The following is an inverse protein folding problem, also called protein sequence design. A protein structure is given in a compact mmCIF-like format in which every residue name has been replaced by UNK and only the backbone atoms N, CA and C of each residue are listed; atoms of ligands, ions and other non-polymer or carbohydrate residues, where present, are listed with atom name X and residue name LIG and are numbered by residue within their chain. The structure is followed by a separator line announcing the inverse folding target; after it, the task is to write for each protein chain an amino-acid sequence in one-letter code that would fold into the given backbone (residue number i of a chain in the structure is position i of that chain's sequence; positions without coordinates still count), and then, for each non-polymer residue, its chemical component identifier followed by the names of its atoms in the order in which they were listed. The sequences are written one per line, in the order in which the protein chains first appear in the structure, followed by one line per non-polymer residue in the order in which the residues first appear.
data_IF_528928197927
#
_entry.id   IF_528928197927
#
_cell.length_a   1.000
_cell.length_b   1.000
_cell.length_c   1.000
_cell.angle_alpha   90.00
_cell.angle_beta   90.00
_cell.angle_gamma   90.00
#
_symmetry.space_group_name_H-M   'P 1'
#
loop_
_entity.id
_entity.type
_entity.pdbx_description
1 polymer ?
#
# COMPACT_ATOMS: atom_id res chain seq x y z
N UNK A 1 46.87 2.01 120.96
CA UNK A 1 46.26 2.07 120.10
C UNK A 1 45.60 0.36 119.89
N UNK A 2 43.94 0.34 119.54
CA UNK A 2 43.51 -0.80 118.66
C UNK A 2 44.05 -0.78 117.26
N UNK A 3 43.00 -2.08 116.73
CA UNK A 3 42.08 -2.88 117.04
C UNK A 3 42.25 -4.44 115.93
N UNK A 4 42.65 -5.34 117.31
CA UNK A 4 41.36 -6.69 116.65
C UNK A 4 41.67 -7.42 115.27
N UNK A 5 42.69 -8.24 115.03
CA UNK A 5 42.46 -9.86 114.47
C UNK A 5 41.01 -9.80 114.12
N UNK A 6 40.37 -10.64 113.01
CA UNK A 6 39.15 -10.95 112.37
C UNK A 6 39.69 -12.37 111.36
N UNK A 7 38.62 -13.82 111.52
CA UNK A 7 38.84 -14.73 111.27
C UNK A 7 38.14 -15.20 110.09
N UNK A 8 38.63 -15.97 108.88
CA UNK A 8 38.61 -17.06 108.40
C UNK A 8 36.97 -17.28 108.11
N UNK A 9 36.89 -17.61 106.74
CA UNK A 9 35.78 -18.56 106.76
C UNK A 9 35.64 -18.96 104.98
N UNK A 10 35.14 -19.95 104.10
CA UNK A 10 35.72 -20.02 102.93
C UNK A 10 34.14 -19.95 101.78
N UNK A 11 35.07 -20.39 100.58
CA UNK A 11 34.04 -20.66 99.60
C UNK A 11 34.22 -20.82 98.05
N UNK A 12 34.71 -22.13 97.43
CA UNK A 12 34.92 -22.35 95.80
C UNK A 12 33.69 -21.94 95.12
N UNK A 13 33.89 -21.89 93.87
CA UNK A 13 33.64 -22.83 92.79
C UNK A 13 34.21 -23.05 91.94
N UNK A 14 34.46 -23.99 90.93
CA UNK A 14 34.28 -24.68 89.86
C UNK A 14 35.02 -24.40 88.76
N UNK A 15 35.59 -25.34 87.97
CA UNK A 15 36.21 -24.74 86.72
C UNK A 15 35.13 -24.77 85.04
N UNK A 16 34.59 -23.71 84.89
CA UNK A 16 33.49 -23.43 83.90
C UNK A 16 34.09 -22.33 83.17
N UNK A 17 34.65 -21.40 83.16
CA UNK A 17 35.20 -20.38 82.26
C UNK A 17 35.74 -20.26 81.34
N UNK A 18 36.58 -21.44 81.42
CA UNK A 18 37.47 -21.40 80.33
C UNK A 18 37.20 -21.50 78.78
N UNK A 19 36.46 -22.59 78.65
CA UNK A 19 35.88 -23.23 77.49
C UNK A 19 35.08 -22.46 76.59
N UNK A 20 34.55 -21.03 77.48
CA UNK A 20 33.91 -20.53 76.84
C UNK A 20 34.23 -19.12 75.31
N UNK A 21 35.31 -18.89 75.79
CA UNK A 21 36.10 -17.51 75.17
C UNK A 21 36.70 -18.22 74.12
N UNK A 22 37.27 -19.68 73.78
CA UNK A 22 37.71 -20.05 72.94
C UNK A 22 36.29 -20.54 71.73
N UNK A 23 35.52 -20.48 71.67
CA UNK A 23 34.30 -20.62 70.83
C UNK A 23 34.07 -19.82 70.17
N UNK A 24 33.78 -18.71 70.69
CA UNK A 24 33.77 -17.22 70.42
C UNK A 24 34.32 -16.85 69.51
N UNK A 25 35.46 -16.69 69.88
CA UNK A 25 37.12 -16.57 68.85
C UNK A 25 36.71 -16.92 67.42
N UNK A 26 36.56 -17.97 66.92
CA UNK A 26 37.04 -19.16 65.83
C UNK A 26 35.38 -18.41 65.13
N UNK A 27 34.25 -18.14 65.77
CA UNK A 27 32.99 -18.10 65.09
C UNK A 27 33.08 -16.49 64.47
N UNK A 28 33.93 -15.53 64.97
CA UNK A 28 33.80 -14.25 64.45
C UNK A 28 35.08 -14.38 62.96
N UNK A 29 35.90 -14.84 63.10
CA UNK A 29 37.15 -15.54 61.94
C UNK A 29 36.58 -15.98 60.83
N UNK A 30 35.36 -16.73 60.96
CA UNK A 30 34.78 -17.83 59.89
C UNK A 30 34.02 -16.36 59.00
N UNK A 31 33.43 -15.26 59.52
CA UNK A 31 32.33 -14.73 58.94
C UNK A 31 32.77 -13.77 57.71
N UNK A 32 34.29 -13.26 58.47
CA UNK A 32 34.99 -12.03 58.00
C UNK A 32 35.43 -12.71 56.67
N UNK A 33 35.60 -13.55 55.89
CA UNK A 33 36.15 -13.53 54.48
C UNK A 33 35.29 -14.31 54.02
N UNK A 34 34.00 -14.27 54.46
CA UNK A 34 32.57 -13.89 52.57
C UNK A 34 32.38 -13.27 52.26
N UNK A 35 32.54 -11.71 52.94
CA UNK A 35 32.23 -10.67 52.44
C UNK A 35 32.67 -10.14 50.88
N UNK A 36 33.60 -10.48 51.04
CA UNK A 36 34.87 -9.44 49.88
C UNK A 36 34.85 -10.02 48.53
N UNK A 37 34.12 -11.16 48.07
CA UNK A 37 34.14 -11.79 46.95
C UNK A 37 32.81 -11.39 46.79
N UNK A 38 31.56 -10.84 47.39
CA UNK A 38 30.56 -10.75 47.13
C UNK A 38 30.46 -9.36 45.94
N UNK A 39 30.89 -8.22 46.40
CA UNK A 39 31.17 -6.72 45.85
C UNK A 39 31.58 -7.19 44.35
N UNK A 40 32.68 -7.42 44.13
CA UNK A 40 32.95 -7.47 42.78
C UNK A 40 31.81 -7.87 41.47
N UNK A 41 30.92 -8.97 42.12
CA UNK A 41 29.27 -9.25 41.72
C UNK A 41 28.41 -8.18 41.52
N UNK A 42 28.01 -7.48 42.82
CA UNK A 42 27.02 -6.64 42.62
C UNK A 42 27.31 -5.16 41.88
N UNK A 43 29.13 -4.63 42.02
CA UNK A 43 28.98 -3.63 41.18
C UNK A 43 29.26 -3.53 39.56
N UNK A 44 29.43 -5.24 38.74
CA UNK A 44 28.87 -5.31 37.50
C UNK A 44 27.62 -5.08 37.29
N UNK A 45 26.44 -5.71 38.40
CA UNK A 45 25.04 -6.01 37.71
C UNK A 45 24.91 -4.14 37.96
N UNK A 46 25.01 -3.26 38.91
CA UNK A 46 24.22 -2.32 38.89
C UNK A 46 25.09 -1.45 37.46
N UNK A 47 26.40 -1.63 37.41
CA UNK A 47 26.83 -0.94 36.10
C UNK A 47 26.14 -1.02 34.79
N UNK A 48 25.69 -2.76 34.66
CA UNK A 48 25.26 -3.31 33.61
C UNK A 48 23.54 -2.33 33.54
N UNK A 49 22.63 -3.05 34.51
CA UNK A 49 21.31 -2.06 35.32
C UNK A 49 21.10 -0.25 34.16
N UNK A 50 22.55 0.35 34.73
CA UNK A 50 22.62 1.27 34.25
C UNK A 50 22.61 1.96 32.86
N UNK A 51 23.45 0.20 32.45
CA UNK A 51 23.64 0.68 30.67
C UNK A 51 22.34 0.41 30.30
N UNK A 52 21.64 -0.93 30.66
CA UNK A 52 20.47 -1.19 30.17
C UNK A 52 19.32 0.12 30.44
N UNK A 53 19.09 0.33 31.63
CA UNK A 53 18.20 1.48 31.32
C UNK A 53 18.22 3.03 30.38
N UNK A 54 19.93 3.57 30.33
CA UNK A 54 20.14 4.56 29.52
C UNK A 54 20.57 3.99 27.91
N UNK A 55 20.40 2.84 27.78
CA UNK A 55 20.16 2.47 26.31
C UNK A 55 18.71 1.89 26.35
N UNK A 56 17.52 1.66 26.81
CA UNK A 56 16.73 1.48 26.55
C UNK A 56 15.95 3.31 26.41
N UNK A 57 16.09 3.70 27.26
CA UNK A 57 15.97 5.40 27.22
C UNK A 57 16.21 6.45 26.21
N UNK A 58 17.41 6.00 25.26
CA UNK A 58 18.21 6.14 24.08
C UNK A 58 17.16 5.34 23.00
N UNK A 59 16.59 4.48 23.04
CA UNK A 59 15.79 3.26 22.18
C UNK A 59 14.70 4.02 22.02
N UNK A 60 14.05 4.11 23.28
CA UNK A 60 12.65 5.30 23.80
C UNK A 60 12.87 6.33 22.38
N UNK A 61 13.54 7.30 22.64
CA UNK A 61 13.79 8.49 21.84
C UNK A 61 14.22 8.23 20.65
N UNK A 62 14.64 7.35 20.42
CA UNK A 62 14.98 6.94 18.62
C UNK A 62 13.48 6.16 18.37
N UNK A 63 12.62 5.44 19.24
CA UNK A 63 11.50 5.21 18.31
C UNK A 63 10.69 6.33 18.05
N UNK A 64 10.59 6.90 19.46
CA UNK A 64 9.94 8.55 19.09
C UNK A 64 9.72 9.41 17.73
N UNK A 65 11.24 9.31 17.68
CA UNK A 65 11.89 9.98 16.27
C UNK A 65 11.19 8.96 14.59
N UNK A 66 11.50 7.86 15.31
CA UNK A 66 11.04 7.24 14.11
C UNK A 66 9.76 7.39 13.84
N UNK A 67 8.75 7.49 14.86
CA UNK A 67 7.19 7.34 14.82
C UNK A 67 7.23 8.90 13.87
N UNK A 68 7.40 9.89 14.47
CA UNK A 68 7.93 11.09 13.95
C UNK A 68 7.92 11.14 12.23
N UNK A 69 8.74 10.45 12.03
CA UNK A 69 9.27 10.32 10.25
C UNK A 69 7.85 9.69 9.76
N UNK A 70 7.26 8.59 10.47
CA UNK A 70 6.10 7.50 10.02
C UNK A 70 5.49 8.66 9.78
N UNK A 71 4.82 9.29 10.50
CA UNK A 71 3.82 10.23 10.08
C UNK A 71 3.97 11.27 9.15
N UNK A 72 5.11 11.17 9.18
CA UNK A 72 5.24 12.44 7.89
C UNK A 72 5.49 11.73 6.45
N UNK A 73 5.49 10.71 6.52
CA UNK A 73 5.46 9.71 5.43
C UNK A 73 3.92 9.39 5.07
N UNK A 74 3.53 8.99 5.84
CA UNK A 74 1.70 9.14 6.03
C UNK A 74 1.23 9.85 5.40
N UNK A 75 1.43 11.04 6.05
CA UNK A 75 0.84 12.70 5.79
C UNK A 75 1.38 13.41 4.44
N UNK A 76 2.24 12.72 3.71
CA UNK A 76 2.73 12.62 2.48
C UNK A 76 2.24 12.15 1.71
N UNK A 77 2.22 10.31 1.70
CA UNK A 77 1.54 9.90 0.95
C UNK A 77 0.01 10.15 0.94
N UNK A 78 -1.02 10.38 1.95
CA UNK A 78 -2.05 11.04 1.93
C UNK A 78 -2.56 12.22 1.03
N UNK A 79 -1.80 13.14 1.48
CA UNK A 79 -1.27 14.20 0.19
C UNK A 79 -1.49 13.85 -1.04
N UNK A 80 -0.36 12.90 -1.39
CA UNK A 80 0.07 12.03 -2.77
C UNK A 80 -1.56 11.40 -3.39
N UNK A 81 -2.30 10.90 -2.35
CA UNK A 81 -3.49 10.32 -2.99
C UNK A 81 -4.22 10.93 -3.45
N UNK A 82 -4.78 12.17 -2.67
CA UNK A 82 -5.74 13.41 -3.31
C UNK A 82 -5.37 14.11 -3.76
N UNK A 83 -4.28 14.49 -4.40
CA UNK A 83 -3.61 15.24 -5.28
C UNK A 83 -3.91 14.26 -7.06
N UNK A 84 -3.48 13.00 -6.98
CA UNK A 84 -3.88 11.68 -7.62
C UNK A 84 -5.01 11.95 -7.92
N UNK A 85 -6.25 11.60 -6.92
CA UNK A 85 -7.93 11.50 -7.26
C UNK A 85 -7.65 13.08 -8.40
N UNK A 86 -7.55 14.01 -7.95
CA UNK A 86 -8.43 15.35 -8.39
C UNK A 86 -7.19 15.33 -9.40
N UNK A 87 -6.14 15.02 -9.67
CA UNK A 87 -5.74 15.01 -11.23
C UNK A 87 -5.96 13.83 -12.24
N UNK A 88 -6.75 12.81 -11.66
CA UNK A 88 -7.24 11.78 -12.55
C UNK A 88 -8.73 12.09 -13.10
N UNK A 89 -9.37 13.00 -11.96
CA UNK A 89 -10.78 13.83 -12.29
C UNK A 89 -10.97 14.68 -13.19
N UNK A 90 -9.58 15.18 -13.40
CA UNK A 90 -9.22 16.66 -14.23
C UNK A 90 -8.96 15.69 -15.82
N UNK A 91 -8.00 15.09 -15.72
CA UNK A 91 -7.84 14.38 -17.16
C UNK A 91 -8.89 13.82 -17.42
N UNK A 92 -10.05 13.07 -16.97
CA UNK A 92 -11.41 12.50 -17.31
C UNK A 92 -11.77 13.34 -18.10
N UNK A 93 -12.20 14.34 -17.29
CA UNK A 93 -12.86 15.75 -17.58
C UNK A 93 -12.22 16.71 -18.70
N UNK A 94 -11.08 16.47 -19.08
CA UNK A 94 -10.09 17.06 -20.26
C UNK A 94 -10.61 16.09 -21.73
N UNK A 95 -10.64 14.73 -21.31
CA UNK A 95 -10.71 13.72 -21.89
C UNK A 95 -12.18 13.66 -22.84
N UNK A 96 -12.90 14.15 -22.25
CA UNK A 96 -15.04 13.81 -22.53
C UNK A 96 -14.98 15.58 -22.99
N UNK A 97 -14.42 16.33 -22.29
CA UNK A 97 -14.27 17.78 -22.75
C UNK A 97 -13.72 17.62 -24.67
N UNK A 98 -12.70 17.52 -24.74
CA UNK A 98 -12.01 17.25 -26.02
C UNK A 98 -12.57 16.53 -27.07
N UNK A 99 -13.32 15.30 -26.51
CA UNK A 99 -14.52 14.48 -27.07
C UNK A 99 -15.42 15.01 -27.54
N UNK A 100 -16.15 15.73 -26.95
CA UNK A 100 -17.39 17.13 -27.30
C UNK A 100 -17.27 18.02 -27.86
N UNK A 101 -15.98 18.65 -27.85
CA UNK A 101 -14.96 19.63 -29.01
C UNK A 101 -15.11 18.97 -30.57
N UNK A 102 -13.94 17.81 -30.57
CA UNK A 102 -14.04 17.69 -31.97
C UNK A 102 -15.41 16.91 -32.18
N UNK A 103 -16.31 16.72 -32.03
CA UNK A 103 -18.22 15.79 -31.61
C UNK A 103 -18.92 17.88 -32.71
N UNK A 104 -18.43 18.87 -31.83
CA UNK A 104 -19.00 20.23 -32.12
C UNK A 104 -18.71 20.33 -33.01
N UNK A 105 -17.61 20.09 -33.67
CA UNK A 105 -16.20 20.99 -34.73
C UNK A 105 -17.15 20.41 -35.77
N UNK A 106 -17.02 19.06 -35.84
CA UNK A 106 -17.61 18.13 -37.28
C UNK A 106 -18.90 18.44 -37.57
N UNK A 107 -20.09 18.91 -36.22
CA UNK A 107 -21.38 19.34 -36.48
C UNK A 107 -21.37 20.66 -37.13
N UNK A 108 -20.56 21.40 -36.42
CA UNK A 108 -20.35 22.85 -36.66
C UNK A 108 -20.01 22.90 -38.25
N UNK A 109 -18.81 22.11 -38.91
CA UNK A 109 -18.79 22.05 -40.31
C UNK A 109 -19.72 21.39 -41.44
N UNK A 110 -20.37 20.17 -41.11
CA UNK A 110 -21.42 19.64 -41.59
C UNK A 110 -22.57 20.71 -41.89
N UNK A 111 -22.88 21.18 -40.89
CA UNK A 111 -24.16 22.27 -41.28
C UNK A 111 -23.48 24.09 -41.67
N UNK A 112 -22.19 23.99 -42.02
CA UNK A 112 -21.84 25.25 -42.65
C UNK A 112 -21.76 24.64 -44.31
N UNK A 113 -21.15 23.43 -44.78
CA UNK A 113 -21.13 22.86 -46.19
C UNK A 113 -22.96 22.79 -46.20
N UNK A 114 -23.58 22.46 -45.38
CA UNK A 114 -24.80 22.06 -46.27
C UNK A 114 -25.73 23.48 -45.93
N UNK A 115 -25.40 24.65 -45.50
CA UNK A 115 -26.00 25.93 -45.40
C UNK A 115 -24.87 26.80 -47.31
N UNK A 116 -23.74 26.44 -46.98
CA UNK A 116 -22.92 27.19 -48.39
C UNK A 116 -23.79 26.46 -49.36
N UNK A 117 -24.04 25.48 -49.68
CA UNK A 117 -24.13 24.66 -50.63
C UNK A 117 -25.78 25.40 -51.36
N UNK A 118 -26.76 25.56 -50.23
CA UNK A 118 -28.27 25.85 -50.29
C UNK A 118 -28.35 27.16 -50.41
N UNK A 119 -27.16 28.27 -49.82
CA UNK A 119 -26.88 29.68 -50.18
C UNK A 119 -27.03 30.16 -51.96
N UNK A 120 -25.77 29.21 -52.20
CA UNK A 120 -25.24 29.09 -53.46
C UNK A 120 -26.27 28.63 -54.43
N UNK A 121 -26.94 27.56 -54.46
CA UNK A 121 -28.13 27.01 -55.40
C UNK A 121 -29.15 28.16 -54.79
N UNK A 122 -29.47 29.22 -54.37
CA UNK A 122 -30.38 30.23 -54.01
C UNK A 122 -29.78 31.69 -55.14
N UNK A 123 -29.02 31.58 -54.96
CA UNK A 123 -28.31 32.77 -55.49
C UNK A 123 -28.53 32.66 -56.90
N UNK A 124 -27.83 31.40 -56.99
CA UNK A 124 -27.98 31.07 -58.92
C UNK A 124 -29.74 31.21 -59.21
N UNK A 125 -30.41 31.41 -58.75
CA UNK A 125 -32.24 30.83 -58.34
C UNK A 125 -32.14 32.23 -58.82
N UNK A 126 -31.95 32.94 -57.81
CA UNK A 126 -31.82 34.71 -57.74
C UNK A 126 -31.47 35.07 -58.49
N UNK A 127 -30.12 34.91 -59.27
CA UNK A 127 -29.46 35.80 -60.54
C UNK A 127 -30.19 35.60 -61.47
N UNK A 128 -30.65 34.36 -62.06
CA UNK A 128 -31.65 33.39 -63.26
C UNK A 128 -32.64 34.51 -62.95
N UNK A 129 -33.65 34.75 -61.79
CA UNK A 129 -34.83 35.94 -62.26
C UNK A 129 -34.30 37.46 -62.35
N UNK A 130 -33.49 38.08 -61.69
CA UNK A 130 -32.89 38.91 -61.80
C UNK A 130 -32.19 38.90 -63.80
N UNK A 131 -31.63 38.15 -64.01
CA UNK A 131 -31.43 38.14 -66.04
C UNK A 131 -32.80 38.33 -67.06
N UNK A 132 -33.51 37.20 -66.33
CA UNK A 132 -34.96 37.43 -66.86
C UNK A 132 -35.47 38.43 -66.64
N UNK A 133 -35.63 39.52 -66.01
CA UNK A 133 -36.19 40.98 -66.20
C UNK A 133 -36.89 40.63 -65.00
N UNK A 134 -36.80 41.99 -64.07
CA UNK A 134 -37.82 41.93 -62.61
C UNK A 134 -39.38 41.55 -63.07
N UNK A 135 -39.75 41.79 -64.42
CA UNK A 135 -41.80 41.59 -64.48
C UNK A 135 -41.45 40.38 -65.37
N UNK A 136 -40.54 39.45 -65.68
CA UNK A 136 -40.92 38.47 -66.07
C UNK A 136 -42.33 37.60 -65.65
N UNK A 137 -42.26 37.64 -64.68
CA UNK A 137 -43.45 37.13 -63.90
C UNK A 137 -45.02 37.81 -64.75
N UNK A 138 -45.03 38.56 -64.81
CA UNK A 138 -46.17 39.54 -65.01
C UNK A 138 -45.79 39.40 -66.47
N UNK A 139 -44.99 39.47 -67.07
CA UNK A 139 -45.08 39.72 -68.80
C UNK A 139 -45.37 38.02 -69.14
N UNK A 140 -44.84 36.64 -68.27
CA UNK A 140 -45.43 35.63 -69.10
C UNK A 140 -46.94 35.27 -68.77
N UNK A 141 -47.66 35.84 -67.94
CA UNK A 141 -48.90 35.61 -66.95
C UNK A 141 -49.83 36.49 -68.10
N UNK A 142 -49.36 37.56 -68.78
CA UNK A 142 -49.78 38.81 -69.64
C UNK A 142 -49.48 38.65 -70.80
N UNK A 143 -49.22 37.41 -71.59
CA UNK A 143 -48.81 36.40 -72.52
C UNK A 143 -49.29 35.18 -72.81
N UNK A 144 -50.41 34.89 -71.70
CA UNK A 144 -51.07 33.52 -72.46
C UNK A 144 -52.51 33.70 -72.86
N UNK A 145 -52.94 33.49 -73.46
CA UNK A 145 -54.14 34.08 -73.71
C UNK A 145 -55.50 33.01 -73.03
N UNK A 146 -54.70 31.77 -72.78
CA UNK A 146 -55.75 30.42 -72.25
C UNK A 146 -55.65 30.54 -70.98
N UNK A 147 -56.97 31.05 -70.06
CA UNK A 147 -57.01 30.59 -68.95
C UNK A 147 -56.05 29.48 -68.00
N UNK A 148 -56.65 29.17 -68.60
CA UNK A 148 -56.13 27.19 -68.29
C UNK A 148 -55.23 27.60 -67.63
N UNK A 149 -54.17 27.55 -68.75
CA UNK A 149 -52.68 28.17 -68.86
C UNK A 149 -52.22 29.18 -67.43
N UNK A 150 -52.78 30.30 -67.54
CA UNK A 150 -52.85 31.03 -66.56
C UNK A 150 -52.90 30.09 -65.08
N UNK A 151 -54.07 29.69 -64.91
CA UNK A 151 -54.57 28.88 -63.38
C UNK A 151 -53.14 28.15 -63.43
N UNK A 152 -52.84 27.31 -63.37
CA UNK A 152 -51.62 26.37 -63.71
C UNK A 152 -50.16 27.19 -63.61
N UNK A 153 -50.10 27.91 -64.26
CA UNK A 153 -48.80 28.88 -64.17
C UNK A 153 -48.75 29.34 -62.71
N UNK A 154 -50.16 30.11 -62.04
CA UNK A 154 -50.24 31.09 -60.87
C UNK A 154 -50.24 30.16 -60.18
N UNK A 155 -50.74 28.56 -59.97
CA UNK A 155 -50.56 27.65 -59.28
C UNK A 155 -48.92 27.17 -58.74
N UNK A 156 -48.15 26.95 -60.17
CA UNK A 156 -46.73 26.72 -59.78
C UNK A 156 -45.80 27.76 -59.11
N UNK A 157 -46.32 29.05 -59.26
CA UNK A 157 -45.73 30.04 -58.84
C UNK A 157 -45.77 30.45 -57.49
N UNK A 158 -46.79 29.89 -56.82
CA UNK A 158 -47.38 30.08 -55.50
C UNK A 158 -46.84 28.40 -54.62
N UNK A 159 -46.35 27.16 -55.24
CA UNK A 159 -45.75 26.02 -54.68
C UNK A 159 -44.49 26.78 -55.17
N UNK A 160 -43.93 27.38 -55.78
CA UNK A 160 -42.57 27.32 -56.31
C UNK A 160 -41.94 28.34 -55.24
N UNK A 161 -42.58 29.29 -54.64
CA UNK A 161 -42.69 30.55 -53.58
C UNK A 161 -42.72 30.08 -52.16
N UNK A 162 -43.54 29.61 -51.75
CA UNK A 162 -44.12 28.31 -50.75
C UNK A 162 -42.28 27.39 -50.41
N UNK A 163 -41.88 27.06 -51.07
CA UNK A 163 -40.97 25.94 -51.23
C UNK A 163 -39.47 27.00 -50.65
N UNK A 164 -39.60 28.25 -51.77
CA UNK A 164 -38.49 29.36 -51.49
C UNK A 164 -38.26 30.02 -50.12
N UNK A 165 -39.68 30.14 -49.95
CA UNK A 165 -39.32 30.57 -48.02
C UNK A 165 -39.34 29.52 -47.36
N UNK A 166 -39.81 28.26 -47.16
CA UNK A 166 -38.96 27.47 -46.36
C UNK A 166 -37.94 26.68 -46.04
N UNK A 167 -37.15 27.44 -47.58
CA UNK A 167 -35.75 26.89 -47.66
C UNK A 167 -35.08 28.06 -47.22
N UNK A 168 -35.45 29.29 -47.23
CA UNK A 168 -34.88 30.76 -46.55
C UNK A 168 -35.00 30.86 -45.12
N UNK A 169 -36.24 30.20 -44.79
CA UNK A 169 -36.59 29.84 -43.01
C UNK A 169 -35.27 28.71 -42.36
N UNK A 170 -35.10 27.53 -43.48
CA UNK A 170 -34.29 26.75 -42.70
C UNK A 170 -32.84 27.04 -43.08
N UNK A 171 -32.52 28.19 -44.16
CA UNK A 171 -31.10 28.36 -43.34
C UNK A 171 -30.94 29.44 -42.63
N UNK A 172 -31.83 30.46 -42.20
CA UNK A 172 -32.25 30.96 -41.27
C UNK A 172 -31.49 29.99 -39.49
N UNK A 173 -32.77 29.39 -39.33
CA UNK A 173 -32.56 28.44 -38.46
C UNK A 173 -31.27 27.46 -38.45
N UNK A 174 -30.45 27.43 -39.54
CA UNK A 174 -28.90 26.31 -39.37
C UNK A 174 -28.34 27.53 -39.51
N UNK A 175 -28.12 28.89 -39.35
CA UNK A 175 -26.99 29.90 -38.91
C UNK A 175 -27.66 30.10 -37.54
N UNK A 176 -28.63 30.03 -37.30
CA UNK A 176 -28.87 30.31 -35.27
C UNK A 176 -27.95 29.31 -34.97
N UNK A 177 -28.10 27.67 -35.51
CA UNK A 177 -28.04 26.39 -34.94
C UNK A 177 -26.02 26.80 -34.33
N UNK A 178 -25.51 27.24 -36.17
CA UNK A 178 -24.24 27.37 -36.46
C UNK A 178 -23.75 28.20 -35.07
N UNK A 179 -24.50 29.50 -34.82
CA UNK A 179 -24.28 30.11 -33.97
C UNK A 179 -23.95 29.68 -32.25
N UNK A 180 -25.55 28.92 -31.97
CA UNK A 180 -25.55 28.58 -30.82
C UNK A 180 -24.25 27.57 -30.62
N UNK A 181 -23.66 26.89 -31.65
CA UNK A 181 -22.54 25.27 -31.48
C UNK A 181 -21.41 26.41 -31.36
N UNK A 182 -20.87 27.35 -31.95
CA UNK A 182 -20.17 28.40 -31.53
C UNK A 182 -19.64 28.75 -30.59
N UNK A 183 -20.59 29.37 -29.92
CA UNK A 183 -21.06 30.01 -28.43
C UNK A 183 -20.89 28.97 -27.52
N UNK A 184 -20.94 27.68 -27.60
CA UNK A 184 -20.92 26.39 -27.10
C UNK A 184 -19.20 25.93 -26.96
N UNK A 185 -18.68 26.33 -28.58
CA UNK A 185 -16.92 25.55 -28.61
C UNK A 185 -16.49 26.41 -27.88
N UNK A 186 -16.31 28.32 -27.82
CA UNK A 186 -16.19 28.72 -27.22
C UNK A 186 -15.71 28.67 -25.95
N UNK A 187 -17.27 28.50 -25.09
CA UNK A 187 -17.11 28.37 -23.48
C UNK A 187 -16.75 27.02 -22.99
N UNK A 188 -16.56 26.07 -23.71
CA UNK A 188 -16.17 24.85 -23.42
C UNK A 188 -14.51 24.82 -24.11
N UNK A 189 -13.70 25.33 -24.68
CA UNK A 189 -12.68 25.88 -25.19
C UNK A 189 -12.00 26.78 -23.83
N UNK A 190 -12.70 27.47 -23.34
CA UNK A 190 -12.49 28.49 -22.09
C UNK A 190 -12.27 27.37 -21.17
N UNK A 191 -13.15 26.55 -20.91
CA UNK A 191 -12.86 25.60 -19.61
C UNK A 191 -11.76 24.45 -19.64
N UNK A 192 -11.87 24.37 -21.02
CA UNK A 192 -10.52 23.55 -21.35
C UNK A 192 -9.15 23.86 -21.10
N UNK A 193 -8.95 25.34 -21.00
CA UNK A 193 -8.35 25.56 -20.98
C UNK A 193 -7.53 26.29 -19.63
N UNK A 194 -8.67 26.29 -18.72
CA UNK A 194 -8.61 26.76 -16.82
C UNK A 194 -8.15 25.22 -16.50
N UNK A 195 -8.91 23.99 -17.21
CA UNK A 195 -8.86 22.41 -16.78
C UNK A 195 -7.20 21.92 -16.44
N UNK A 196 -6.35 22.72 -18.01
CA UNK A 196 -4.80 21.98 -18.71
C UNK A 196 -4.01 23.23 -17.40
N UNK A 197 -4.61 24.46 -17.67
CA UNK A 197 -3.71 25.35 -15.58
C UNK A 197 -3.51 24.89 -14.68
N UNK A 198 -5.31 24.18 -14.17
CA UNK A 198 -5.30 23.36 -12.78
C UNK A 198 -5.11 21.89 -12.83
N UNK A 199 -4.51 21.21 -14.23
CA UNK A 199 -3.70 20.01 -14.20
C UNK A 199 -1.85 20.90 -13.72
N UNK A 200 -1.45 21.67 -14.63
CA UNK A 200 -0.46 22.23 -14.37
C UNK A 200 0.16 22.48 -13.30
N UNK A 201 -0.57 22.67 -12.87
CA UNK A 201 -0.39 23.56 -11.00
C UNK A 201 -0.12 22.02 -10.22
N UNK A 202 -1.42 21.31 -10.23
CA UNK A 202 -1.54 19.84 -9.80
C UNK A 202 -0.03 18.94 -9.62
N UNK A 203 0.14 19.05 -11.53
CA UNK A 203 1.65 18.43 -11.85
C UNK A 203 3.00 18.82 -10.97
N UNK A 204 3.08 20.06 -10.79
CA UNK A 204 3.94 20.46 -10.09
C UNK A 204 4.01 20.75 -8.60
N UNK A 205 2.34 20.60 -7.92
CA UNK A 205 2.97 20.33 -6.14
C UNK A 205 2.94 18.45 -6.13
N UNK A 206 2.50 17.80 -7.16
CA UNK A 206 2.95 16.12 -6.67
C UNK A 206 4.00 15.81 -7.36
N UNK A 207 4.93 16.33 -8.46
CA UNK A 207 6.76 17.01 -8.62
C UNK A 207 6.94 16.91 -6.65
N UNK A 208 6.57 18.43 -6.22
CA UNK A 208 7.03 18.71 -4.70
C UNK A 208 6.83 17.47 -3.87
N UNK A 209 5.48 17.65 -3.82
CA UNK A 209 5.40 16.01 -2.04
C UNK A 209 6.06 14.76 -2.33
N UNK A 210 6.16 14.49 -3.70
CA UNK A 210 6.78 12.99 -3.86
C UNK A 210 8.54 13.04 -3.51
N UNK A 211 8.64 14.48 -3.74
CA UNK A 211 10.40 14.67 -3.65
C UNK A 211 10.62 14.86 -1.69
N UNK A 212 8.96 15.88 -1.43
CA UNK A 212 9.14 15.81 0.20
C UNK A 212 9.02 14.11 0.78
N UNK A 213 7.94 13.08 0.24
CA UNK A 213 7.92 11.90 0.79
C UNK A 213 9.20 11.18 0.91
N UNK A 214 9.94 11.54 -0.30
CA UNK A 214 10.87 10.50 -0.79
C UNK A 214 12.05 10.81 -0.32
N UNK A 215 12.26 11.99 0.56
CA UNK A 215 13.40 12.57 1.83
C UNK A 215 13.06 11.98 3.11
N UNK A 216 11.78 12.10 3.26
CA UNK A 216 11.62 11.44 4.27
C UNK A 216 11.60 9.97 4.56
N UNK A 217 11.14 9.15 3.79
CA UNK A 217 11.35 7.65 3.84
C UNK A 217 12.53 7.51 3.73
N UNK A 218 13.74 8.57 3.22
CA UNK A 218 15.29 7.96 3.48
C UNK A 218 15.75 8.23 4.94
N UNK A 219 15.44 8.85 5.11
CA UNK A 219 15.62 9.03 6.76
C UNK A 219 15.02 8.23 7.36
N UNK A 220 13.74 8.07 7.14
CA UNK A 220 13.11 6.38 8.41
C UNK A 220 13.93 5.67 8.11
N UNK A 221 14.12 5.34 6.90
CA UNK A 221 14.85 3.94 6.85
C UNK A 221 16.23 4.00 7.73
N UNK A 222 17.41 5.02 7.30
CA UNK A 222 18.45 4.81 8.22
C UNK A 222 18.15 4.96 9.66
N UNK A 223 17.11 5.25 10.39
CA UNK A 223 17.08 5.24 11.55
C UNK A 223 16.39 3.58 11.70
N UNK A 224 15.55 3.13 10.96
CA UNK A 224 14.95 2.33 11.57
C UNK A 224 15.71 1.19 11.40
N UNK A 225 16.83 0.77 10.33
CA UNK A 225 18.44 0.12 10.09
C UNK A 225 19.16 0.24 11.74
N UNK A 226 19.60 1.85 12.27
CA UNK A 226 20.41 1.18 13.31
C UNK A 226 19.87 0.83 14.51
N UNK A 227 18.46 0.92 14.61
CA UNK A 227 17.99 0.31 15.74
C UNK A 227 17.37 -0.73 15.43
N UNK A 228 17.79 -1.74 14.31
CA UNK A 228 17.24 -3.24 14.04
C UNK A 228 19.02 -3.74 14.58
N UNK A 229 20.07 -2.92 14.07
CA UNK A 229 21.45 -3.08 14.58
C UNK A 229 21.45 -2.81 15.60
N UNK A 230 21.11 -2.27 16.33
CA UNK A 230 21.95 -2.17 17.94
C UNK A 230 20.70 -3.20 18.35
N UNK A 231 19.56 -3.82 18.15
CA UNK A 231 18.86 -4.80 18.22
C UNK A 231 19.51 -5.81 18.71
N UNK A 232 20.09 -6.18 17.64
CA UNK A 232 20.43 -7.67 17.17
C UNK A 232 22.04 -7.46 17.99
N UNK A 233 22.75 -6.22 18.56
CA UNK A 233 24.26 -6.57 19.24
C UNK A 233 23.35 -6.79 20.56
N UNK A 234 22.67 -6.13 21.21
CA UNK A 234 22.00 -6.34 22.66
C UNK A 234 21.27 -7.69 22.62
N UNK A 235 20.90 -8.29 22.18
CA UNK A 235 20.77 -9.38 21.95
C UNK A 235 21.52 -10.71 21.78
N UNK A 236 22.55 -10.27 20.89
CA UNK A 236 23.50 -11.43 20.81
C UNK A 236 24.41 -11.08 22.38
N UNK A 237 24.93 -9.48 22.91
CA UNK A 237 24.94 -9.64 24.19
C UNK A 237 24.49 -10.26 25.42
N UNK A 238 22.77 -10.17 25.30
CA UNK A 238 21.85 -10.90 26.16
C UNK A 238 22.10 -12.41 26.17
N UNK A 239 22.32 -13.17 24.75
CA UNK A 239 22.47 -14.71 25.03
C UNK A 239 23.89 -14.99 25.56
N UNK A 240 24.83 -13.83 25.04
CA UNK A 240 26.46 -14.01 25.53
C UNK A 240 26.46 -14.33 27.51
N UNK A 241 25.84 -13.22 27.91
CA UNK A 241 25.67 -13.01 29.66
C UNK A 241 24.89 -13.91 29.88
N UNK A 242 23.63 -14.69 29.13
CA UNK A 242 22.54 -15.73 29.74
C UNK A 242 23.44 -17.07 29.60
N UNK A 243 24.47 -17.14 28.89
CA UNK A 243 24.77 -18.60 28.13
C UNK A 243 26.44 -18.16 28.99
N UNK A 244 26.54 -17.61 30.16
CA UNK A 244 27.27 -16.67 31.15
C UNK A 244 26.92 -17.69 32.19
N UNK A 245 25.85 -16.79 32.60
CA UNK A 245 25.40 -17.00 33.79
C UNK A 245 24.57 -18.70 33.73
N UNK A 246 24.58 -19.20 32.93
CA UNK A 246 24.38 -20.63 32.63
C UNK A 246 25.42 -21.42 33.43
N UNK A 247 26.36 -21.17 32.66
CA UNK A 247 27.67 -22.04 32.96
C UNK A 247 28.35 -21.83 34.28
N UNK A 248 28.35 -20.63 34.67
CA UNK A 248 28.60 -19.79 36.23
C UNK A 248 27.49 -21.06 36.88
N UNK A 249 26.22 -21.20 36.28
CA UNK A 249 24.91 -21.84 37.68
C UNK A 249 25.30 -23.56 37.13
N UNK A 250 25.67 -23.82 35.86
CA UNK A 250 25.93 -24.94 35.61
C UNK A 250 27.79 -25.42 36.30
N UNK A 251 28.38 -25.01 36.86
CA UNK A 251 29.64 -25.22 37.06
C UNK A 251 29.89 -24.92 38.72
N UNK A 252 28.81 -24.12 39.21
CA UNK A 252 28.42 -24.19 41.06
C UNK A 252 27.41 -25.41 41.28
N UNK A 253 26.39 -25.93 40.15
CA UNK A 253 25.90 -27.36 40.38
C UNK A 253 26.75 -28.38 40.14
N UNK A 254 27.83 -28.42 39.61
CA UNK A 254 28.98 -28.95 39.05
C UNK A 254 29.80 -29.42 40.87
N UNK A 255 30.76 -28.50 41.12
CA UNK A 255 30.90 -28.10 42.51
C UNK A 255 30.31 -28.30 43.68
N UNK A 256 29.05 -28.22 43.29
CA UNK A 256 27.99 -28.85 44.70
C UNK A 256 27.59 -30.27 44.23
N UNK A 257 27.49 -30.78 42.55
CA UNK A 257 27.59 -32.06 42.54
C UNK A 257 28.99 -32.79 42.60
N UNK A 258 29.88 -32.09 43.05
CA UNK A 258 30.90 -32.24 43.25
C UNK A 258 31.39 -32.58 44.39
N UNK A 259 30.94 -32.29 45.35
CA UNK A 259 30.76 -31.95 47.10
C UNK A 259 29.90 -33.06 47.35
N UNK A 260 28.61 -33.33 46.99
CA UNK A 260 27.38 -34.21 46.83
C UNK A 260 28.15 -35.37 46.20
N UNK A 261 28.84 -35.46 45.18
CA UNK A 261 29.76 -36.73 44.99
C UNK A 261 30.86 -37.43 46.01
N UNK A 262 31.60 -35.95 46.35
CA UNK A 262 32.91 -36.67 47.14
C UNK A 262 31.92 -37.09 48.39
N UNK A 263 30.76 -36.93 49.08
CA UNK A 263 30.00 -37.15 50.25
C UNK A 263 29.32 -38.91 49.69
N UNK A 264 29.18 -38.39 48.24
CA UNK A 264 28.45 -39.84 48.16
C UNK A 264 29.45 -40.83 47.47
N UNK A 265 30.28 -40.31 47.59
CA UNK A 265 31.76 -41.33 46.88
C UNK A 265 32.18 -42.07 47.85
N UNK A 266 32.14 -41.55 49.18
CA UNK A 266 32.19 -41.64 50.83
C UNK A 266 30.94 -42.86 50.94
N UNK A 267 29.94 -42.89 50.02
CA UNK A 267 28.46 -43.84 50.61
C UNK A 267 28.62 -44.60 49.58
N UNK A 268 29.36 -44.61 48.44
CA UNK A 268 29.14 -45.91 47.30
C UNK A 268 30.72 -46.54 47.15
N UNK A 269 31.87 -46.16 47.86
CA UNK A 269 32.79 -47.14 48.28
C UNK A 269 32.30 -48.02 48.86
N UNK A 270 31.10 -47.92 49.37
CA UNK A 270 30.50 -48.53 50.42
C UNK A 270 29.36 -49.30 49.60
N UNK A 271 28.91 -48.89 48.59
CA UNK A 271 27.36 -49.68 47.64
C UNK A 271 27.87 -50.12 46.24
N UNK A 272 29.44 -49.69 45.42
CA UNK A 272 29.98 -50.02 44.45
C UNK A 272 30.84 -51.75 44.67
N UNK A 273 30.81 -51.49 45.84
CA UNK A 273 30.55 -53.74 46.01
C UNK A 273 29.19 -53.60 45.78
N UNK A 274 28.10 -53.70 44.92
CA UNK A 274 26.52 -53.71 45.07
C UNK A 274 26.23 -53.47 44.14
N UNK A 275 26.90 -53.06 42.73
CA UNK A 275 25.99 -52.25 41.74
C UNK A 275 27.11 -52.29 40.49
N UNK A 276 27.25 -53.69 40.20
CA UNK A 276 28.26 -53.86 38.85
C UNK A 276 27.02 -54.79 38.26
N UNK A 277 26.32 -54.31 37.99
CA UNK A 277 24.92 -54.86 37.11
C UNK A 277 24.07 -53.78 36.18
N UNK A 278 24.61 -53.91 34.76
CA UNK A 278 23.97 -53.53 33.46
C UNK A 278 23.67 -52.37 33.01
N UNK A 279 23.83 -51.94 31.62
CA UNK A 279 23.84 -50.71 31.57
C UNK A 279 23.06 -50.73 30.09
N UNK A 280 22.89 -49.52 29.34
CA UNK A 280 22.58 -49.01 28.19
C UNK A 280 21.21 -50.10 26.79
N UNK A 281 20.63 -49.56 26.02
CA UNK A 281 20.84 -49.16 24.94
C UNK A 281 19.59 -47.95 24.52
N UNK A 282 18.86 -47.62 23.48
CA UNK A 282 18.62 -47.57 21.79
C UNK A 282 18.16 -45.95 21.60
N UNK A 283 18.59 -46.26 20.23
CA UNK A 283 17.49 -44.98 19.46
C UNK A 283 18.14 -45.38 17.68
N UNK A 284 18.14 -44.18 17.15
CA UNK A 284 16.94 -42.83 16.78
C UNK A 284 15.93 -42.71 15.22
N UNK A 285 15.44 -41.31 14.96
CA UNK A 285 15.23 -41.03 13.83
C UNK A 285 13.93 -41.41 13.29
N UNK A 286 13.40 -40.91 11.92
CA UNK A 286 14.06 -40.24 11.09
C UNK A 286 13.15 -38.79 9.99
N UNK A 287 13.05 -38.55 8.74
CA UNK A 287 12.21 -37.20 8.76
C UNK A 287 12.27 -37.38 7.26
N UNK A 288 11.03 -35.66 7.05
CA UNK A 288 11.28 -35.44 5.75
C UNK A 288 10.40 -35.77 4.50
N UNK A 289 9.99 -35.11 3.45
CA UNK A 289 10.12 -33.52 2.44
C UNK A 289 9.48 -33.20 1.61
N UNK A 290 9.15 -31.99 1.08
CA UNK A 290 9.37 -31.11 -0.02
C UNK A 290 8.41 -31.61 -1.03
N UNK A 291 8.31 -30.54 -1.91
CA UNK A 291 7.92 -29.49 -3.10
C UNK A 291 7.52 -29.08 -4.06
N UNK A 292 7.12 -27.53 -4.82
CA UNK A 292 7.07 -27.34 -5.72
C UNK A 292 6.18 -27.78 -6.87
N UNK A 293 5.69 -26.96 -7.87
CA UNK A 293 5.26 -25.67 -8.17
C UNK A 293 5.30 -24.80 -9.43
N UNK A 294 4.47 -24.58 -10.24
CA UNK A 294 5.29 -24.00 -11.59
C UNK A 294 3.83 -23.59 -12.39
N UNK A 295 4.40 -22.18 -13.65
CA UNK A 295 3.58 -20.95 -14.19
C UNK A 295 3.75 -20.83 -15.57
N UNK A 296 2.68 -20.13 -15.93
CA UNK A 296 2.36 -20.06 -17.79
C UNK A 296 1.38 -18.82 -17.88
N UNK A 297 1.32 -18.28 -19.17
CA UNK A 297 0.67 -16.87 -19.82
C UNK A 297 -0.24 -16.78 -20.49
N UNK A 298 -0.74 -15.81 -21.48
CA UNK A 298 -1.23 -15.99 -22.79
C UNK A 298 -2.92 -15.65 -22.83
N UNK A 299 -3.26 -14.46 -22.96
CA UNK A 299 -4.66 -13.50 -23.64
C UNK A 299 -6.01 -13.45 -22.44
N UNK A 300 -6.63 -13.02 -23.20
CA UNK A 300 -8.13 -12.50 -22.06
C UNK A 300 -9.41 -12.63 -22.88
N UNK A 301 -10.64 -12.87 -21.51
CA UNK A 301 -11.84 -13.07 -22.07
C UNK A 301 -13.08 -12.53 -21.29
N UNK A 302 -14.15 -11.20 -21.58
CA UNK A 302 -14.89 -10.32 -20.81
C UNK A 302 -16.26 -11.48 -20.93
N UNK A 303 -16.97 -10.97 -19.69
CA UNK A 303 -18.28 -11.64 -19.41
C UNK A 303 -18.66 -12.91 -19.51
N UNK A 304 -17.77 -13.65 -19.06
CA UNK A 304 -17.99 -15.16 -18.12
C UNK A 304 -18.09 -15.00 -16.55
N UNK A 305 -18.51 -15.88 -15.91
CA UNK A 305 -18.44 -15.31 -14.59
C UNK A 305 -17.05 -15.95 -13.73
N UNK A 306 -16.13 -14.83 -13.56
CA UNK A 306 -14.90 -15.12 -12.65
C UNK A 306 -13.98 -16.38 -12.63
N UNK A 307 -14.76 -17.45 -12.08
CA UNK A 307 -14.25 -19.02 -11.86
C UNK A 307 -13.87 -19.41 -12.79
N UNK A 308 -14.87 -18.96 -13.57
CA UNK A 308 -14.48 -19.17 -15.31
C UNK A 308 -13.61 -18.67 -16.30
N UNK A 309 -12.85 -17.53 -15.81
CA UNK A 309 -12.19 -16.42 -16.22
C UNK A 309 -10.67 -17.05 -15.84
N UNK A 310 -10.22 -18.53 -15.08
CA UNK A 310 -8.88 -18.63 -14.66
C UNK A 310 -8.01 -19.46 -16.02
N UNK A 311 -6.95 -18.24 -15.99
CA UNK A 311 -6.19 -18.53 -17.49
C UNK A 311 -6.84 -17.99 -18.54
N UNK A 312 -7.57 -16.83 -18.28
CA UNK A 312 -8.00 -16.00 -19.02
C UNK A 312 -8.58 -14.42 -18.79
N UNK A 313 -7.54 -13.66 -17.62
CA UNK A 313 -7.96 -12.79 -17.14
C UNK A 313 -6.41 -11.76 -17.70
N UNK A 314 -6.73 -10.54 -17.66
CA UNK A 314 -5.29 -9.29 -18.46
C UNK A 314 -4.46 -8.97 -17.06
N UNK A 315 -3.65 -9.20 -17.16
CA UNK A 315 -2.78 -8.87 -15.67
C UNK A 315 -3.27 -6.96 -15.93
N UNK A 316 -3.47 -6.65 -14.10
CA UNK A 316 -3.73 -5.30 -13.98
C UNK A 316 -3.09 -4.26 -14.52
N UNK A 317 -1.65 -4.03 -14.44
CA UNK A 317 -1.31 -3.13 -15.31
C UNK A 317 0.15 -3.92 -16.27
N UNK A 318 0.30 -3.31 -16.83
CA UNK A 318 2.08 -3.50 -17.97
C UNK A 318 3.28 -3.08 -17.01
N UNK A 319 4.08 -4.25 -16.75
CA UNK A 319 4.89 -4.38 -15.48
C UNK A 319 5.92 -5.75 -15.73
N UNK A 320 6.80 -5.70 -15.36
CA UNK A 320 7.92 -6.86 -14.44
C UNK A 320 7.60 -7.30 -13.10
N UNK A 321 7.29 -9.27 -13.18
CA UNK A 321 7.12 -9.71 -12.09
C UNK A 321 8.61 -9.22 -11.54
N UNK A 322 8.45 -8.74 -9.88
CA UNK A 322 10.13 -8.74 -9.30
C UNK A 322 9.41 -9.60 -8.02
N UNK A 323 8.08 -10.32 -7.72
CA UNK A 323 8.09 -11.04 -6.54
C UNK A 323 6.97 -11.78 -6.87
N UNK A 324 7.12 -13.24 -7.17
CA UNK A 324 6.35 -14.68 -7.36
C UNK A 324 5.74 -15.09 -6.32
N UNK A 325 4.49 -15.48 -6.16
CA UNK A 325 3.67 -16.10 -5.65
C UNK A 325 4.35 -17.06 -4.93
N UNK A 326 4.23 -17.57 -3.34
CA UNK A 326 5.23 -18.61 -2.82
C UNK A 326 6.57 -18.39 -2.71
N UNK A 327 7.40 -17.17 -3.10
CA UNK A 327 8.64 -17.46 -2.78
C UNK A 327 9.16 -16.52 -1.37
N UNK A 328 10.28 -16.58 -0.96
CA UNK A 328 10.50 -16.25 0.05
C UNK A 328 9.77 -14.74 0.68
N UNK A 329 9.51 -14.58 1.61
CA UNK A 329 9.42 -12.89 2.17
C UNK A 329 10.04 -12.45 3.33
N UNK A 330 10.59 -13.16 4.14
CA UNK A 330 11.66 -13.55 5.25
C UNK A 330 11.59 -14.93 5.79
N UNK A 331 12.79 -15.49 6.31
CA UNK A 331 12.65 -16.57 7.41
C UNK A 331 11.50 -17.06 7.60
N UNK A 332 10.25 -16.77 7.47
CA UNK A 332 9.36 -17.29 8.48
C UNK A 332 8.12 -17.56 7.58
N UNK A 333 8.26 -16.14 6.40
CA UNK A 333 6.93 -16.46 5.35
C UNK A 333 7.03 -16.15 3.70
N UNK A 334 6.30 -16.54 3.01
CA UNK A 334 6.22 -16.43 1.79
C UNK A 334 5.32 -15.46 1.04
N UNK A 335 5.98 -15.03 0.11
CA UNK A 335 4.40 -13.92 -0.31
C UNK A 335 3.35 -14.78 -1.23
N UNK A 336 2.03 -14.44 -0.26
CA UNK A 336 0.81 -14.59 -0.83
C UNK A 336 0.00 -14.15 -1.79
N UNK A 337 0.35 -13.12 -3.15
CA UNK A 337 0.33 -12.91 -4.07
C UNK A 337 1.61 -12.18 -4.46
N UNK A 338 2.03 -11.35 -5.94
CA UNK A 338 3.05 -10.79 -6.33
C UNK A 338 3.17 -9.68 -6.37
N UNK A 339 4.56 -8.72 -6.82
CA UNK A 339 4.51 -7.97 -7.44
C UNK A 339 4.91 -7.73 -8.54
N UNK A 340 4.21 -6.41 -8.78
CA UNK A 340 4.55 -6.58 -10.50
C UNK A 340 4.75 -5.01 -11.01
N UNK A 341 6.34 -4.63 -10.82
CA UNK A 341 7.20 -3.24 -10.99
C UNK A 341 6.71 -3.02 -12.29
N UNK A 342 6.03 -1.45 -12.78
CA UNK A 342 5.49 -0.36 -13.15
C UNK A 342 5.91 1.14 -12.57
N UNK A 343 5.78 2.17 -13.69
CA UNK A 343 6.32 3.44 -13.37
C UNK A 343 5.04 4.03 -12.26
N UNK A 344 5.69 4.84 -10.92
CA UNK A 344 4.92 5.62 -10.20
C UNK A 344 4.18 6.63 -10.82
N UNK A 345 2.42 6.33 -10.98
CA UNK A 345 1.68 6.45 -11.71
C UNK A 345 0.92 6.47 -12.59
N UNK A 346 1.15 4.88 -13.00
CA UNK A 346 0.58 4.04 -14.05
C UNK A 346 -0.55 3.88 -13.41
N UNK A 347 -1.67 3.17 -14.35
CA UNK A 347 -3.14 2.66 -14.34
C UNK A 347 -2.99 1.81 -13.90
N UNK A 348 -3.82 1.37 -12.58
CA UNK A 348 -4.24 -0.11 -12.29
C UNK A 348 -5.60 -0.16 -12.81
N UNK A 349 -5.90 -1.58 -13.47
CA UNK A 349 -7.49 -1.80 -14.14
C UNK A 349 -7.78 -2.60 -13.18
N UNK A 350 -8.92 -2.80 -12.99
CA UNK A 350 -9.66 -4.04 -12.57
C UNK A 350 -10.01 -5.09 -13.52
N UNK A 351 -8.84 -6.42 -13.01
CA UNK A 351 -8.91 -7.62 -14.08
C UNK A 351 -10.51 -8.08 -14.24
N UNK A 352 -10.91 -7.91 -13.87
CA UNK A 352 -12.61 -8.69 -13.69
C UNK A 352 -14.00 -7.47 -13.64
N UNK A 353 -15.12 -7.43 -13.93
CA UNK A 353 -15.92 -7.16 -13.38
C UNK A 353 -16.58 -7.29 -11.77
N UNK A 354 -16.85 -6.42 -11.17
CA UNK A 354 -17.06 -7.02 -9.43
C UNK A 354 -17.95 -5.32 -8.47
N UNK A 355 -17.89 -6.00 -7.54
CA UNK A 355 -18.18 -4.70 -6.66
C UNK A 355 -16.76 -4.44 -5.52
N UNK A 356 -17.01 -3.08 -5.10
CA UNK A 356 -15.59 -2.78 -4.02
C UNK A 356 -16.21 -2.88 -3.00
N UNK A 357 -15.28 -3.38 -2.49
CA UNK A 357 -15.61 -4.33 -1.07
C UNK A 357 -14.75 -3.41 -0.11
N UNK A 358 -13.39 -3.00 -0.26
CA UNK A 358 -12.56 -1.64 0.39
C UNK A 358 -12.31 -1.17 -0.42
N UNK A 359 -11.87 0.10 -0.02
CA UNK A 359 -11.11 1.25 -0.45
C UNK A 359 -10.32 1.78 0.43
N UNK A 360 -9.29 2.02 0.74
CA UNK A 360 -8.23 2.99 1.61
C UNK A 360 -6.88 2.53 1.81
N UNK A 361 -6.58 2.60 3.35
CA UNK A 361 -5.32 2.76 3.50
C UNK A 361 -5.02 1.55 4.60
N UNK A 362 -4.32 0.60 4.52
CA UNK A 362 -4.57 -0.52 5.32
C UNK A 362 -2.55 -0.76 5.79
N UNK A 363 -1.94 -0.74 7.31
CA UNK A 363 -0.93 -1.15 7.55
C UNK A 363 -0.38 -2.40 6.63
N UNK A 364 0.96 -2.16 6.00
CA UNK A 364 1.69 -2.89 5.32
C UNK A 364 1.58 -3.39 4.07
N UNK A 365 -0.02 -2.41 3.55
CA UNK A 365 -0.19 -3.13 2.04
C UNK A 365 -0.26 -0.91 1.37
N UNK A 366 -0.12 -0.42 2.05
CA UNK A 366 -0.72 1.22 2.20
C UNK A 366 -1.84 1.29 1.32
N UNK A 367 -2.04 2.16 0.76
CA UNK A 367 -3.40 2.35 -0.15
C UNK A 367 -3.62 0.97 -0.78
N UNK A 368 -4.83 0.85 -0.81
CA UNK A 368 -5.07 -1.00 -1.63
C UNK A 368 -6.71 -1.20 -2.13
N UNK A 369 -7.32 -1.22 -3.00
CA UNK A 369 -8.65 -1.50 -3.36
C UNK A 369 -8.80 -3.73 -3.43
N UNK A 370 -9.74 -3.73 -2.83
CA UNK A 370 -10.39 -5.19 -2.86
C UNK A 370 -11.65 -4.71 -3.61
N UNK A 371 -12.17 -6.08 -4.55
CA UNK A 371 -12.94 -5.96 -5.57
C UNK A 371 -13.87 -7.23 -5.32
N UNK A 372 -14.64 -7.71 -5.07
CA UNK A 372 -15.77 -8.94 -4.66
C UNK A 372 -16.41 -9.46 -6.17
N UNK A 373 -16.14 -10.89 -6.46
CA UNK A 373 -17.04 -11.12 -7.72
C UNK A 373 -17.30 -12.58 -7.33
N UNK A 374 -17.82 -12.92 -8.34
CA UNK A 374 -18.44 -14.45 -8.31
C UNK A 374 -17.86 -15.08 -7.04
N UNK A 375 -18.72 -16.53 -6.90
CA UNK A 375 -18.20 -17.67 -6.12
C UNK A 375 -17.39 -17.25 -4.64
N UNK A 376 -17.43 -16.30 -3.95
CA UNK A 376 -16.66 -15.62 -3.00
C UNK A 376 -15.20 -15.30 -3.65
N UNK A 377 -14.54 -15.38 -4.81
CA UNK A 377 -13.34 -14.66 -5.33
C UNK A 377 -13.50 -13.15 -5.15
N UNK A 378 -12.01 -12.96 -4.36
CA UNK A 378 -11.67 -11.27 -4.20
C UNK A 378 -10.03 -11.08 -5.17
N UNK A 379 -9.97 -9.88 -5.61
CA UNK A 379 -8.85 -9.56 -6.04
C UNK A 379 -8.87 -8.01 -5.21
N UNK A 380 -7.37 -7.79 -4.73
CA UNK A 380 -6.90 -7.22 -3.88
C UNK A 380 -5.32 -6.67 -4.74
N UNK A 381 -5.31 -4.91 -4.52
CA UNK A 381 -4.81 -4.11 -5.47
C UNK A 381 -3.72 -3.39 -4.66
N UNK A 382 -2.85 -3.39 -4.17
CA UNK A 382 -1.96 -2.51 -3.17
C UNK A 382 -0.83 -1.84 -3.77
N UNK A 383 -0.14 -0.92 -2.29
CA UNK A 383 1.43 -0.16 -2.94
C UNK A 383 0.74 0.85 -3.34
N UNK A 384 -0.64 1.01 -4.18
CA UNK A 384 -1.03 2.15 -5.04
C UNK A 384 -0.56 3.93 -4.43
N UNK A 385 -0.38 4.40 -5.73
CA UNK A 385 -0.41 6.18 -4.76
C UNK A 385 -1.20 6.69 -4.56
N UNK A 386 -2.54 6.16 -5.14
CA UNK A 386 -4.07 6.67 -4.91
C UNK A 386 -5.12 5.40 -5.69
N UNK A 387 -6.10 5.65 -4.82
CA UNK A 387 -7.50 5.00 -5.37
C UNK A 387 -8.45 5.73 -5.79
N UNK A 388 -9.66 5.18 -6.77
CA UNK A 388 -10.25 6.40 -7.35
C UNK A 388 -11.70 5.70 -7.41
N UNK A 389 -11.77 4.39 -6.78
CA UNK A 389 -13.03 3.88 -6.51
C UNK A 389 -13.66 4.19 -4.84
N UNK A 390 -15.00 4.38 -4.71
CA UNK A 390 -15.37 4.13 -2.85
C UNK A 390 -16.03 2.75 -2.71
N UNK A 391 -16.05 2.58 -1.62
CA UNK A 391 -16.53 1.34 -1.40
C UNK A 391 -18.01 1.18 -1.73
N UNK A 392 -18.40 -0.49 -2.61
CA UNK A 392 -20.03 -0.36 -2.72
C UNK A 392 -20.01 -0.64 -4.13
N UNK A 393 -18.86 0.74 -5.03
CA UNK A 393 -18.84 0.89 -6.34
C UNK A 393 -18.97 -0.51 -7.46
N UNK A 394 -19.63 -0.64 -8.36
CA UNK A 394 -19.48 -1.67 -9.33
C UNK A 394 -18.78 -1.34 -10.45
N UNK A 395 -17.58 -1.79 -10.64
CA UNK A 395 -16.53 -1.97 -11.88
C UNK A 395 -16.34 -2.77 -12.87
N UNK A 396 -16.04 -2.23 -14.19
CA UNK A 396 -16.10 -2.92 -15.08
C UNK A 396 -14.82 -3.85 -15.41
N UNK A 397 -14.31 -5.00 -16.37
CA UNK A 397 -13.29 -5.57 -16.18
C UNK A 397 -12.66 -4.43 -17.21
N UNK A 398 -11.16 -4.17 -17.09
CA UNK A 398 -10.40 -3.09 -17.86
C UNK A 398 -10.29 -1.83 -16.90
N UNK A 399 -11.44 -1.64 -16.39
CA UNK A 399 -11.73 0.06 -15.65
C UNK A 399 -10.85 0.42 -14.92
N UNK A 400 -10.18 1.54 -15.10
CA UNK A 400 -9.28 2.28 -13.93
C UNK A 400 -9.44 2.19 -12.72
N UNK A 401 -8.94 1.68 -11.57
CA UNK A 401 -9.09 2.02 -10.29
C UNK A 401 -8.24 2.46 -9.21
N UNK A 402 -7.33 2.70 -9.67
CA UNK A 402 -6.17 2.94 -8.76
C UNK A 402 -4.72 3.53 -9.79
N UNK A 403 -4.08 4.00 -8.73
CA UNK A 403 -2.71 4.26 -9.76
C UNK A 403 -1.26 3.75 -9.07
N UNK A 404 -0.31 3.08 -9.59
CA UNK A 404 0.52 2.22 -8.98
C UNK A 404 1.67 3.59 -8.33
N UNK A 405 1.70 3.34 -6.72
CA UNK A 405 2.67 3.68 -6.51
C UNK A 405 3.92 2.93 -5.46
N UNK A 406 4.23 3.61 -4.34
CA UNK A 406 4.93 2.45 -3.13
C UNK A 406 4.84 2.96 -1.66
N UNK A 407 3.23 2.92 -1.71
CA UNK A 407 2.65 3.53 -0.66
C UNK A 407 3.02 2.34 0.75
N UNK A 408 2.51 2.43 1.90
CA UNK A 408 2.95 1.57 3.27
C UNK A 408 4.00 1.07 3.07
N UNK A 409 5.07 2.19 2.50
CA UNK A 409 6.93 1.97 2.90
C UNK A 409 7.81 1.47 1.84
N UNK A 410 7.27 1.06 0.73
CA UNK A 410 8.07 0.34 -0.12
C UNK A 410 8.73 1.51 -0.74
N UNK A 411 9.61 1.16 -1.09
CA UNK A 411 11.33 1.63 -1.52
C UNK A 411 10.62 2.11 -3.22
N UNK A 412 10.57 0.84 -3.65
CA UNK A 412 10.58 1.02 -5.36
C UNK A 412 9.16 1.01 -5.87
N UNK A 413 8.62 1.42 -7.27
CA UNK A 413 7.36 1.56 -7.65
C UNK A 413 6.69 0.12 -7.97
N UNK A 414 5.57 -0.08 -7.68
CA UNK A 414 5.05 -1.41 -8.31
C UNK A 414 3.65 -1.69 -7.26
N UNK A 415 2.68 -2.29 -7.96
CA UNK A 415 1.68 -2.96 -7.73
C UNK A 415 1.72 -4.62 -6.61
N UNK A 416 0.92 -4.03 -5.32
CA UNK A 416 1.32 -5.93 -5.12
C UNK A 416 -0.28 -6.45 -5.02
N UNK A 417 -0.36 -7.62 -6.05
CA UNK A 417 -1.18 -8.27 -6.81
C UNK A 417 -1.90 -9.18 -5.90
N UNK A 418 -2.78 -9.61 -5.67
CA UNK A 418 -3.45 -11.32 -4.85
C UNK A 418 -5.10 -11.54 -5.72
N UNK A 419 -5.14 -12.84 -5.79
CA UNK A 419 -6.42 -13.38 -6.30
C UNK A 419 -6.70 -14.21 -4.72
N UNK A 420 -8.01 -14.76 -3.86
CA UNK A 420 -7.90 -15.06 -2.98
C UNK A 420 -9.97 -15.72 -3.39
N UNK A 421 -9.95 -16.98 -2.82
CA UNK A 421 -11.60 -17.81 -2.46
C UNK A 421 -11.49 -17.79 -1.01
N UNK A 422 -12.24 -16.93 -0.63
CA UNK A 422 -12.09 -17.04 1.21
C UNK A 422 -11.02 -16.68 1.53
N UNK A 423 -11.16 -17.52 2.76
CA UNK A 423 -9.28 -17.48 3.15
C UNK A 423 -8.17 -18.07 2.55
N UNK A 424 -8.76 -18.75 1.21
CA UNK A 424 -7.70 -19.63 0.73
C UNK A 424 -6.64 -18.78 -0.54
N UNK A 425 -5.03 -18.24 -0.50
CA UNK A 425 -4.89 -17.64 -2.08
C UNK A 425 -4.34 -18.12 -2.58
N UNK A 426 -4.62 -18.01 -4.21
CA UNK A 426 -4.58 -18.44 -5.04
C UNK A 426 -3.04 -18.02 -6.20
N UNK A 427 -2.40 -18.26 -6.43
CA UNK A 427 -1.30 -18.09 -7.37
C UNK A 427 -1.92 -17.02 -8.75
N UNK A 428 -1.12 -15.98 -8.99
CA UNK A 428 -2.78 -15.33 -9.60
C UNK A 428 -1.61 -15.42 -11.31
N UNK A 429 -0.33 -15.87 -11.14
CA UNK A 429 0.20 -16.12 -12.58
C UNK A 429 -0.11 -17.41 -13.24
N UNK A 430 -1.29 -18.46 -12.38
CA UNK A 430 -2.13 -19.06 -13.01
C UNK A 430 -3.64 -18.55 -13.44
N UNK A 431 -4.03 -17.32 -13.72
CA UNK A 431 -5.16 -16.27 -13.68
C UNK A 431 -5.10 -16.13 -14.62
N UNK A 432 -3.89 -14.59 -14.47
CA UNK A 432 -3.71 -13.55 -15.24
C UNK A 432 -2.91 -13.74 -15.92
N UNK A 433 -2.95 -13.39 -17.79
CA UNK A 433 -2.14 -13.64 -19.00
C UNK A 433 -2.72 -12.54 -19.85
#
# INVERSE_FOLDING_TARGET
MGLKIKKITSKTPSAKIIFFRVVTSCFLLTILTFSSFAETSGQKQSKLQNKISSTNKALKKERSKSQKLARKVIDAEDKLNEISKKLHDTETKISTLTTRLIKLNAKKQKLIVQTTQQKDALAQQMQALYTSGKQSHLRLLLKQDNPSDISRTIKYYEYMNKHRLARIKAIQTRLDKIKVIQNKINTDSKILNELQAKQNSRKRLLKKTVKERESALKKQKKVVYSQEQRLSKLKKEEIRLSGVIQRLAQKNKKEEAERKKREQQKKRDNQEKTAQKIAQKRSPKKTSSKQTGTVVSRRFVPNKPFSALKGRLSWPVKGRLTQKYGSSRNIKQKWKGVIISAPAGSNVHAIARGKVEYSGRLKGYGYLVIIRHDKNYRSLYAYNRSVYKKEGQIVKAGEVIAAVGSSGSQTNSGLYFEIRRGTTHHNPAKWCK
#
